data_IF_538681869453
#
_entry.id   IF_538681869453
#
_cell.length_a   1.000
_cell.length_b   1.000
_cell.length_c   1.000
_cell.angle_alpha   90.00
_cell.angle_beta   90.00
_cell.angle_gamma   90.00
#
_symmetry.space_group_name_H-M   'P 1'
#
loop_
_entity.id
_entity.type
_entity.pdbx_description
1 polymer ?
#
# COMPACT_ATOMS: atom_id res chain seq x y z
N UNK A 1 -13.06 -11.37 0.38
CA UNK A 1 -13.72 -9.80 0.28
C UNK A 1 -12.39 -9.31 -1.03
N UNK A 2 -13.40 -8.46 -1.96
CA UNK A 2 -12.27 -8.42 -2.94
C UNK A 2 -12.56 -6.67 -3.25
N UNK A 3 -11.56 -6.07 -2.61
CA UNK A 3 -11.69 -4.31 -3.02
C UNK A 3 -11.75 -3.79 -3.98
N UNK A 4 -12.89 -3.14 -4.67
CA UNK A 4 -13.11 -2.23 -5.75
C UNK A 4 -11.86 -1.01 -6.03
N UNK A 5 -11.36 -0.77 -6.69
CA UNK A 5 -10.50 0.71 -7.00
C UNK A 5 -10.75 1.21 -7.75
N UNK A 6 -11.21 2.55 -7.96
CA UNK A 6 -11.84 2.95 -8.93
C UNK A 6 -9.92 3.64 -9.54
N UNK A 7 -9.88 3.45 -11.01
CA UNK A 7 -8.89 4.23 -11.43
C UNK A 7 -9.25 5.17 -12.36
N UNK A 8 -8.73 6.01 -12.89
CA UNK A 8 -8.77 7.22 -14.43
C UNK A 8 -8.14 6.42 -14.99
N UNK A 9 -7.48 5.41 -15.52
CA UNK A 9 -7.28 4.57 -16.82
C UNK A 9 -6.80 3.10 -16.39
N UNK A 10 -7.42 2.24 -16.71
CA UNK A 10 -7.60 0.64 -16.45
C UNK A 10 -6.54 0.23 -17.28
N UNK A 11 -5.63 0.44 -18.54
CA UNK A 11 -4.92 0.05 -18.84
C UNK A 11 -3.43 0.44 -18.22
N UNK A 12 -3.89 1.70 -17.81
CA UNK A 12 -2.00 2.16 -17.00
C UNK A 12 -2.22 1.77 -15.65
N UNK A 13 -3.35 1.62 -15.26
CA UNK A 13 -3.65 0.99 -13.37
C UNK A 13 -3.26 -0.46 -13.78
N UNK A 14 -3.36 -1.29 -14.66
CA UNK A 14 -2.85 -2.69 -14.91
C UNK A 14 -1.53 -2.52 -15.07
N UNK A 15 -1.12 -1.87 -15.99
CA UNK A 15 0.54 -1.79 -16.41
C UNK A 15 1.51 -1.71 -14.81
N UNK A 16 0.82 -1.06 -14.14
CA UNK A 16 1.33 -0.10 -13.06
C UNK A 16 1.54 -1.33 -11.89
N UNK A 17 0.53 -2.12 -11.39
CA UNK A 17 0.31 -3.01 -10.86
C UNK A 17 0.74 -4.16 -10.80
N UNK A 18 0.68 -4.51 -11.81
CA UNK A 18 1.59 -5.20 -12.86
C UNK A 18 3.02 -5.89 -13.01
N UNK A 19 3.87 -4.42 -13.47
CA UNK A 19 5.32 -3.83 -13.20
C UNK A 19 5.66 -3.56 -12.71
N UNK A 20 5.54 -3.06 -11.58
CA UNK A 20 5.47 -1.71 -10.23
C UNK A 20 5.68 -2.33 -9.07
N UNK A 21 4.43 -2.76 -8.74
CA UNK A 21 3.62 -3.73 -7.42
C UNK A 21 3.59 -5.40 -7.61
N UNK A 22 4.34 -5.61 -8.75
CA UNK A 22 4.56 -7.02 -8.58
C UNK A 22 3.47 -7.91 -9.05
N UNK A 23 1.63 -7.75 -9.50
CA UNK A 23 0.52 -8.17 -9.12
C UNK A 23 1.04 -9.18 -10.56
N UNK A 24 -0.21 -10.00 -11.11
CA UNK A 24 -0.82 -10.76 -12.23
C UNK A 24 -1.89 -10.28 -12.43
N UNK A 25 -2.32 -9.84 -13.84
CA UNK A 25 -3.37 -9.82 -14.04
C UNK A 25 -4.14 -10.94 -14.28
N UNK A 26 -5.13 -11.57 -13.53
CA UNK A 26 -6.55 -12.93 -13.46
C UNK A 26 -7.32 -12.41 -14.49
N UNK A 27 -8.05 -11.70 -14.81
CA UNK A 27 -8.34 -11.71 -16.28
C UNK A 27 -8.77 -9.59 -16.26
N UNK A 28 -9.47 -9.38 -17.36
CA UNK A 28 -10.23 -8.19 -17.79
C UNK A 28 -10.97 -8.50 -18.66
N UNK A 29 -12.04 -7.45 -18.07
CA UNK A 29 -13.53 -7.03 -18.66
C UNK A 29 -13.54 -5.95 -18.94
N UNK A 30 -13.31 -4.92 -19.87
CA UNK A 30 -13.46 -4.03 -19.44
C UNK A 30 -15.09 -3.19 -19.00
N UNK A 31 -15.22 -2.07 -18.27
CA UNK A 31 -13.91 -1.54 -17.54
C UNK A 31 -13.60 -1.74 -16.27
N UNK A 32 -13.43 -2.88 -16.34
CA UNK A 32 -12.91 -3.75 -15.15
C UNK A 32 -12.00 -5.05 -15.34
N UNK A 33 -10.78 -4.94 -14.46
CA UNK A 33 -9.89 -5.88 -14.39
C UNK A 33 -9.39 -6.53 -12.93
N UNK A 34 -9.00 -7.64 -12.59
CA UNK A 34 -8.49 -8.26 -11.55
C UNK A 34 -7.23 -8.01 -11.89
N UNK A 35 -6.26 -7.82 -10.88
CA UNK A 35 -4.69 -8.52 -10.64
C UNK A 35 -4.66 -8.80 -8.93
N UNK A 36 -3.82 -9.76 -9.08
CA UNK A 36 -3.82 -10.82 -7.82
C UNK A 36 -2.23 -10.97 -7.67
N UNK A 37 -2.03 -10.51 -6.11
CA UNK A 37 -0.68 -10.68 -5.64
C UNK A 37 -0.42 -11.95 -4.77
N UNK A 38 0.04 -13.00 -4.63
CA UNK A 38 -0.17 -13.84 -3.69
C UNK A 38 -1.56 -14.18 -2.96
N UNK A 39 -1.90 -14.27 -2.10
CA UNK A 39 -3.14 -14.14 -1.80
C UNK A 39 -4.56 -12.97 -1.86
N UNK A 40 -3.97 -12.01 -2.28
CA UNK A 40 -4.54 -10.89 -2.44
C UNK A 40 -5.22 -10.22 -3.90
N UNK A 41 -6.26 -10.05 -3.96
CA UNK A 41 -7.02 -9.77 -5.12
C UNK A 41 -7.79 -8.41 -4.89
N UNK A 42 -7.56 -7.86 -6.02
CA UNK A 42 -7.70 -6.34 -6.33
C UNK A 42 -8.89 -5.88 -7.53
N UNK A 43 -10.00 -5.69 -7.68
CA UNK A 43 -10.15 -4.85 -8.50
C UNK A 43 -10.09 -3.70 -9.13
N UNK A 44 -9.60 -3.43 -10.57
CA UNK A 44 -9.78 -1.73 -10.85
C UNK A 44 -10.63 -1.60 -11.81
N UNK A 45 -11.33 -0.74 -11.42
CA UNK A 45 -12.69 -0.30 -12.14
C UNK A 45 -12.43 1.65 -12.91
N UNK A 46 -12.38 1.05 -14.47
CA UNK A 46 -12.71 2.55 -14.61
C UNK A 46 -13.86 2.78 -14.97
N UNK A 47 -14.52 3.27 -14.22
CA UNK A 47 -16.27 3.52 -14.21
C UNK A 47 -16.62 4.05 -12.73
N UNK A 48 -17.79 3.75 -12.63
CA UNK A 48 -18.58 3.89 -11.24
C UNK A 48 -18.21 3.17 -10.36
N UNK A 49 -17.59 1.87 -9.92
CA UNK A 49 -17.39 1.32 -8.94
C UNK A 49 -16.07 2.23 -8.34
N UNK A 50 -16.42 2.06 -6.54
CA UNK A 50 -15.27 2.73 -6.00
C UNK A 50 -14.94 4.18 -5.74
N UNK A 51 -14.16 4.62 -4.88
CA UNK A 51 -14.13 6.40 -4.92
C UNK A 51 -12.64 6.19 -4.95
N UNK A 52 -11.97 7.15 -5.48
CA UNK A 52 -10.52 7.88 -5.27
C UNK A 52 -10.13 7.42 -3.85
N UNK A 53 -8.42 7.34 -3.61
CA UNK A 53 -7.81 7.80 -2.36
C UNK A 53 -8.37 6.67 -1.46
N UNK A 54 -8.67 5.17 -1.46
CA UNK A 54 -8.92 4.15 -0.32
C UNK A 54 -8.06 3.47 0.52
N UNK A 55 -7.76 3.21 0.94
CA UNK A 55 -6.45 2.36 1.84
C UNK A 55 -7.06 1.01 2.08
N UNK A 56 -5.89 0.28 1.77
CA UNK A 56 -5.85 -1.39 1.91
C UNK A 56 -4.72 -1.40 2.92
N UNK A 57 -4.84 -2.52 3.90
CA UNK A 57 -3.93 -3.45 5.00
C UNK A 57 -4.15 -4.79 4.61
N UNK A 58 -2.65 -5.16 3.80
CA UNK A 58 -2.26 -6.20 3.11
C UNK A 58 -1.11 -7.25 4.15
N UNK A 59 -1.59 -8.19 4.51
CA UNK A 59 -0.12 -8.59 5.07
C UNK A 59 0.22 -9.48 4.39
N UNK A 60 1.71 -9.26 5.28
CA UNK A 60 2.87 -10.10 4.48
C UNK A 60 4.17 -10.39 4.95
N UNK A 61 4.62 -11.98 4.70
CA UNK A 61 5.39 -12.50 5.60
C UNK A 61 6.67 -11.76 5.86
N UNK A 62 7.33 -11.00 4.93
CA UNK A 62 8.55 -10.15 5.12
C UNK A 62 8.48 -8.41 4.40
N UNK A 63 8.09 -7.95 5.22
CA UNK A 63 7.91 -6.33 4.79
C UNK A 63 9.10 -5.81 4.21
N UNK A 64 10.15 -5.83 4.71
CA UNK A 64 11.73 -5.80 4.55
C UNK A 64 12.08 -6.42 3.29
N UNK A 65 12.04 -7.27 2.81
CA UNK A 65 12.13 -8.17 1.69
C UNK A 65 11.13 -7.36 0.48
N UNK A 66 9.45 -7.24 0.64
CA UNK A 66 9.11 -7.14 -0.23
C UNK A 66 9.52 -5.20 -0.64
N UNK A 67 9.52 -4.34 0.29
CA UNK A 67 10.03 -2.86 -0.02
C UNK A 67 11.27 -2.76 -1.06
N UNK A 68 12.31 -4.12 -0.58
CA UNK A 68 13.15 -3.78 -1.87
C UNK A 68 13.16 -4.34 -2.73
N UNK A 69 11.90 -5.08 -2.95
CA UNK A 69 11.57 -5.66 -4.26
C UNK A 69 10.60 -4.06 -4.67
N UNK A 70 10.15 -3.45 -4.41
CA UNK A 70 9.27 -2.42 -4.60
C UNK A 70 10.06 -1.32 -5.38
N UNK A 71 10.95 -1.04 -4.38
CA UNK A 71 12.06 -0.47 -4.45
C UNK A 71 12.94 -0.45 -5.75
N UNK A 72 13.11 -1.71 -6.11
CA UNK A 72 13.54 -2.04 -7.71
C UNK A 72 13.14 -2.07 -8.43
N UNK A 73 11.54 -2.13 -8.62
CA UNK A 73 10.68 -1.92 -9.34
C UNK A 73 9.85 -0.78 -9.95
N UNK A 74 10.61 0.56 -9.34
CA UNK A 74 10.40 2.01 -8.86
C UNK A 74 9.00 2.15 -8.85
N UNK A 75 8.48 1.24 -7.69
CA UNK A 75 7.17 1.30 -6.98
C UNK A 75 6.91 3.02 -6.62
N UNK A 76 6.18 3.45 -6.31
CA UNK A 76 5.58 4.56 -5.55
C UNK A 76 5.57 4.78 -4.13
N UNK A 77 6.86 4.70 -3.39
CA UNK A 77 6.66 4.44 -2.02
C UNK A 77 6.54 5.46 -1.56
N UNK A 78 6.10 5.51 -0.14
CA UNK A 78 5.92 6.49 0.54
C UNK A 78 6.91 6.66 2.12
N UNK A 79 7.09 5.35 2.31
CA UNK A 79 8.17 5.35 3.43
C UNK A 79 8.28 4.17 3.66
N UNK A 80 10.04 3.94 3.99
CA UNK A 80 10.51 2.73 4.39
C UNK A 80 9.59 2.20 5.51
N UNK A 81 9.88 0.36 5.75
CA UNK A 81 9.56 -0.14 6.60
C UNK A 81 9.66 0.37 8.15
N UNK A 82 8.71 0.72 8.88
CA UNK A 82 9.15 1.26 10.15
C UNK A 82 8.02 -0.08 11.12
N UNK A 83 8.65 -0.02 12.27
CA UNK A 83 7.07 -0.77 13.63
C UNK A 83 6.52 0.36 13.96
N UNK A 84 5.19 -0.08 14.10
CA UNK A 84 4.07 0.76 14.89
C UNK A 84 3.60 0.19 16.10
N UNK A 85 2.74 1.03 17.13
CA UNK A 85 2.72 1.16 18.06
C UNK A 85 1.23 -0.31 18.13
N UNK A 86 0.71 -0.37 17.09
CA UNK A 86 -0.35 -1.43 16.81
C UNK A 86 0.44 -2.90 16.57
N UNK A 87 1.47 -2.75 16.32
CA UNK A 87 2.30 -4.05 16.38
C UNK A 87 2.37 -4.96 14.92
N UNK A 88 2.63 -3.88 14.19
CA UNK A 88 3.29 -4.46 12.88
C UNK A 88 4.41 -3.22 12.46
N UNK A 89 4.41 -4.14 11.31
CA UNK A 89 5.65 -3.24 10.75
C UNK A 89 5.50 -3.03 9.23
N UNK A 90 5.61 -1.67 9.27
CA UNK A 90 5.03 -1.73 7.78
C UNK A 90 5.92 -0.55 7.08
N UNK A 91 5.25 -0.26 5.60
CA UNK A 91 5.57 0.45 4.68
C UNK A 91 4.66 0.40 3.78
N UNK A 92 4.32 1.75 3.05
CA UNK A 92 3.12 2.52 2.55
C UNK A 92 3.87 2.41 0.59
N UNK A 93 2.93 2.50 -0.12
CA UNK A 93 2.93 2.47 -1.39
C UNK A 93 1.99 2.98 -2.00
N UNK A 94 1.63 4.24 -2.92
CA UNK A 94 0.62 4.65 -3.52
C UNK A 94 0.57 4.13 -4.91
N UNK A 95 -0.89 4.05 -5.56
CA UNK A 95 -1.06 3.31 -6.91
C UNK A 95 -1.23 5.02 -7.39
N UNK A 96 -1.77 4.95 -8.82
CA UNK A 96 -1.69 6.22 -9.78
C UNK A 96 -3.29 6.93 -9.59
N UNK A 97 -3.31 6.51 -8.67
CA UNK A 97 -4.82 7.12 -8.29
C UNK A 97 -4.85 7.30 -7.19
N UNK A 98 -4.24 7.42 -6.34
CA UNK A 98 -3.74 7.90 -4.88
C UNK A 98 -4.31 6.96 -3.96
N UNK A 99 -4.55 5.91 -4.49
CA UNK A 99 -4.77 4.38 -3.37
C UNK A 99 -3.77 4.26 -2.57
N UNK A 100 -4.11 3.69 -1.66
CA UNK A 100 -2.61 3.07 -0.47
C UNK A 100 -2.29 2.46 0.27
N UNK A 101 -1.57 1.32 -0.46
CA UNK A 101 -1.51 0.30 -0.20
C UNK A 101 -0.80 -0.14 1.12
N UNK A 102 -1.10 -0.47 2.39
CA UNK A 102 -0.55 -0.77 3.92
C UNK A 102 0.00 -2.27 3.81
N UNK A 103 1.48 -2.38 3.91
CA UNK A 103 2.04 -3.68 3.32
C UNK A 103 2.79 -3.98 5.18
N UNK A 104 1.94 -4.89 5.55
CA UNK A 104 2.67 -4.84 7.31
C UNK A 104 2.43 -6.57 7.34
N UNK A 105 3.52 -6.38 8.35
CA UNK A 105 4.42 -7.94 8.53
C UNK A 105 5.05 -7.91 10.69
N UNK A 106 4.91 -9.00 10.89
CA UNK A 106 5.74 -8.82 12.67
C UNK A 106 6.62 -7.66 12.60
N UNK A 107 6.69 -7.36 13.40
CA UNK A 107 7.69 -6.38 14.10
C UNK A 107 9.27 -7.08 14.21
N UNK A 108 10.24 -5.86 13.87
CA UNK A 108 11.43 -6.11 13.94
C UNK A 108 11.80 -5.86 15.52
N UNK A 109 12.63 -7.50 16.33
CA UNK A 109 12.80 -6.77 17.36
C UNK A 109 14.05 -5.83 17.62
N UNK A 110 14.31 -5.38 18.63
CA UNK A 110 14.98 -4.04 18.73
C UNK A 110 14.86 -2.96 18.31
N UNK A 111 14.18 -2.64 17.51
CA UNK A 111 13.41 -1.39 16.53
C UNK A 111 12.96 -0.70 17.42
N UNK A 112 12.91 1.22 17.14
CA UNK A 112 12.15 1.74 17.95
C UNK A 112 10.48 1.82 16.98
N UNK A 113 9.83 1.99 17.47
CA UNK A 113 8.52 2.51 16.55
C UNK A 113 8.78 4.02 15.85
N UNK A 114 8.86 3.94 14.76
CA UNK A 114 8.31 4.89 13.50
C UNK A 114 7.79 6.22 13.52
N UNK A 115 8.03 6.58 13.09
CA UNK A 115 6.94 7.89 12.30
C UNK A 115 5.80 7.63 11.72
N UNK A 116 4.61 7.72 11.94
CA UNK A 116 3.73 7.82 10.75
C UNK A 116 3.31 8.93 9.87
N UNK A 117 3.08 8.36 8.76
CA UNK A 117 2.75 9.12 7.84
C UNK A 117 1.45 9.38 7.01
N UNK A 118 0.70 10.20 7.57
CA UNK A 118 -0.74 10.39 6.75
C UNK A 118 -1.04 10.56 5.71
N UNK A 119 -2.25 10.64 5.61
CA UNK A 119 -2.99 10.81 4.10
C UNK A 119 -2.31 11.89 3.18
N UNK A 120 -2.54 12.94 3.87
CA UNK A 120 -1.65 14.54 3.57
C UNK A 120 -0.43 14.68 3.31
N UNK A 121 0.64 13.10 3.46
CA UNK A 121 1.39 13.65 3.64
C UNK A 121 2.44 14.44 5.43
N UNK A 122 1.37 14.47 6.30
CA UNK A 122 2.09 15.36 6.92
C UNK A 122 2.20 13.67 8.56
N UNK A 123 3.87 13.68 8.94
CA UNK A 123 4.51 12.97 9.56
C UNK A 123 3.76 13.25 11.71
N UNK A 124 3.59 12.53 11.60
CA UNK A 124 3.44 12.24 13.55
C UNK A 124 4.41 11.61 13.94
N UNK A 125 5.22 11.22 15.16
CA UNK A 125 5.87 11.09 15.93
C UNK A 125 5.48 10.36 16.95
N UNK A 126 5.88 8.42 17.31
CA UNK A 126 5.12 8.70 18.52
C UNK A 126 5.38 9.01 19.42
N UNK A 127 4.90 9.07 20.58
CA UNK A 127 5.02 9.63 22.34
C UNK A 127 4.98 8.21 23.10
N UNK A 128 5.63 8.28 24.04
CA UNK A 128 6.27 7.34 25.36
C UNK A 128 4.58 6.68 25.80
N UNK A 129 3.92 7.85 26.22
CA UNK A 129 2.43 8.12 26.58
C UNK A 129 1.16 7.04 25.45
N UNK A 130 1.67 7.02 24.10
CA UNK A 130 1.01 6.21 23.11
C UNK A 130 0.38 7.12 22.43
N UNK A 131 0.38 8.55 22.76
CA UNK A 131 0.19 9.49 21.70
C UNK A 131 0.74 9.89 20.38
N UNK A 132 0.97 11.13 20.01
CA UNK A 132 1.56 11.12 18.70
C UNK A 132 1.66 12.80 18.63
N UNK A 133 2.66 13.57 18.46
CA UNK A 133 2.74 14.88 18.06
C UNK A 133 3.35 15.07 16.81
N UNK A 134 2.65 16.04 15.97
CA UNK A 134 3.01 16.58 14.99
C UNK A 134 4.69 16.76 14.58
N UNK A 135 5.09 16.50 13.45
CA UNK A 135 6.95 17.00 13.48
C UNK A 135 6.81 18.28 13.04
N UNK A 136 5.82 18.95 12.54
CA UNK A 136 6.19 20.74 11.89
C UNK A 136 6.34 21.32 13.11
#
# INVERSE_FOLDING_TARGET
VVPILRVASLEASVAYYVAQLGFTMQWRSDPVASVRRDRTSVMLCEGDQGHAGTWLWIAVSDVDALYAELRGRDAHLRHEPANYPWGSRECQVTDLDGHVLRFGADLRDGEPMGDWLDGAGRRWIPESNGGWRSAD
#
